data_IF_454451110909
#
_entry.id   IF_454451110909
#
_cell.length_a   1.000
_cell.length_b   1.000
_cell.length_c   1.000
_cell.angle_alpha   90.00
_cell.angle_beta   90.00
_cell.angle_gamma   90.00
#
_symmetry.space_group_name_H-M   'P 1'
#
loop_
_entity.id
_entity.type
_entity.pdbx_description
1 polymer ?
#
# COMPACT_ATOMS: atom_id res chain seq x y z
N UNK A 1 0.31 -4.78 1.59
CA UNK A 1 0.47 -4.28 2.94
C UNK A 1 1.63 -5.15 3.88
N UNK A 2 1.64 -6.65 3.89
CA UNK A 2 2.67 -7.21 4.40
C UNK A 2 4.20 -7.07 4.01
N UNK A 3 4.29 -6.60 3.38
CA UNK A 3 5.88 -5.63 2.90
C UNK A 3 6.56 -4.41 4.08
N UNK A 4 5.12 -3.45 3.97
CA UNK A 4 5.57 -2.20 4.37
C UNK A 4 5.22 -2.53 5.76
N UNK A 5 4.13 -2.66 6.65
CA UNK A 5 4.01 -3.72 8.10
C UNK A 5 5.19 -4.39 8.62
N UNK A 6 5.78 -4.72 7.97
CA UNK A 6 7.18 -5.62 8.36
C UNK A 6 8.15 -4.94 8.38
N UNK A 7 8.50 -3.61 7.47
CA UNK A 7 9.12 -2.54 7.59
C UNK A 7 9.12 -1.62 8.83
N UNK A 8 7.75 -1.19 8.84
CA UNK A 8 7.33 0.46 9.60
C UNK A 8 6.42 -0.38 10.51
N UNK A 9 5.67 -1.09 10.89
CA UNK A 9 4.59 -1.44 11.29
C UNK A 9 2.92 -1.23 10.77
N UNK A 10 3.67 -0.60 9.83
CA UNK A 10 1.91 -0.24 8.74
C UNK A 10 2.49 -0.05 7.41
N UNK A 11 0.91 -0.64 7.32
CA UNK A 11 1.06 -1.08 5.85
C UNK A 11 0.29 0.05 5.11
N UNK A 12 0.19 1.06 5.42
CA UNK A 12 -0.55 2.19 4.99
C UNK A 12 0.23 3.05 3.82
N UNK A 13 0.18 3.94 3.46
CA UNK A 13 1.11 4.76 2.69
C UNK A 13 1.68 5.89 3.63
N UNK A 14 2.94 6.43 3.71
CA UNK A 14 4.01 6.92 4.36
C UNK A 14 3.17 8.95 4.57
N UNK A 15 2.97 9.50 3.55
CA UNK A 15 2.93 10.36 3.66
C UNK A 15 2.04 11.16 2.16
N UNK A 16 1.50 12.32 2.67
CA UNK A 16 0.07 12.63 2.13
C UNK A 16 0.71 12.42 0.32
N UNK A 17 -0.45 12.60 -0.36
CA UNK A 17 -0.36 12.72 -2.01
C UNK A 17 -0.38 14.46 -2.52
N UNK A 18 -0.39 15.25 -1.34
CA UNK A 18 -0.56 16.35 -1.54
C UNK A 18 1.50 16.72 -1.24
N UNK A 19 1.91 16.34 -0.86
CA UNK A 19 3.78 16.38 -0.60
C UNK A 19 4.15 15.83 -2.04
N UNK A 20 3.52 15.01 -2.88
CA UNK A 20 4.23 14.70 -3.92
C UNK A 20 4.86 16.14 -4.53
N UNK A 21 3.87 16.87 -4.95
CA UNK A 21 4.40 17.73 -5.70
C UNK A 21 5.65 18.59 -4.77
N UNK A 22 6.00 18.64 -3.79
CA UNK A 22 7.51 19.40 -3.33
C UNK A 22 8.04 18.46 -3.22
N UNK A 23 8.01 17.08 -3.60
CA UNK A 23 9.49 16.17 -3.93
C UNK A 23 10.66 16.95 -4.65
N UNK A 24 11.45 16.60 -4.41
CA UNK A 24 12.63 16.62 -5.40
C UNK A 24 13.18 15.91 -6.27
N UNK A 25 13.18 14.07 -5.72
CA UNK A 25 13.34 13.17 -6.76
C UNK A 25 12.14 12.30 -6.22
N UNK A 26 11.35 12.41 -7.50
CA UNK A 26 10.46 10.86 -7.40
C UNK A 26 10.83 9.33 -8.23
N UNK A 27 10.51 8.28 -7.76
CA UNK A 27 10.65 6.94 -7.70
C UNK A 27 9.35 6.67 -8.49
N UNK A 28 8.75 6.49 -9.32
CA UNK A 28 7.51 5.58 -9.91
C UNK A 28 7.75 4.61 -10.07
N UNK A 29 6.79 3.37 -9.62
CA UNK A 29 7.76 1.96 -9.68
C UNK A 29 6.71 0.69 -9.79
N UNK A 30 6.44 0.63 -11.26
CA UNK A 30 5.24 -0.45 -11.25
C UNK A 30 3.93 -0.10 -11.32
N UNK A 31 3.72 0.91 -11.40
CA UNK A 31 2.47 1.86 -11.88
C UNK A 31 2.77 2.55 -12.79
N UNK A 32 1.29 2.83 -13.71
CA UNK A 32 0.52 3.44 -14.89
C UNK A 32 0.15 4.51 -14.47
N UNK A 33 0.72 5.62 -13.16
CA UNK A 33 0.21 6.30 -12.43
C UNK A 33 -0.92 7.39 -13.54
N UNK A 34 -0.58 7.52 -14.65
CA UNK A 34 -1.05 8.22 -15.36
C UNK A 34 -2.32 7.54 -15.78
N UNK A 35 -2.84 6.85 -16.11
CA UNK A 35 -3.89 6.11 -16.16
C UNK A 35 -4.81 5.97 -15.03
N UNK A 36 -4.27 4.68 -14.02
CA UNK A 36 -4.49 4.47 -12.96
C UNK A 36 -5.07 5.69 -11.55
N UNK A 37 -4.12 6.40 -11.56
CA UNK A 37 -4.51 8.12 -10.47
C UNK A 37 -4.01 8.93 -11.09
N UNK A 38 -4.97 9.59 -12.14
CA UNK A 38 -4.61 10.93 -12.70
C UNK A 38 -4.39 12.01 -12.29
N UNK A 39 -5.11 11.87 -10.39
CA UNK A 39 -4.73 13.54 -10.12
C UNK A 39 -3.24 12.90 -9.30
N UNK A 40 -2.81 12.02 -8.90
CA UNK A 40 -1.50 11.50 -8.83
C UNK A 40 -0.67 12.29 -9.57
N UNK A 41 -0.84 11.25 -11.02
CA UNK A 41 -0.02 11.48 -11.87
C UNK A 41 -0.05 13.57 -12.07
N UNK A 42 -1.11 14.09 -12.19
CA UNK A 42 -0.85 15.75 -12.33
C UNK A 42 0.21 16.00 -10.97
N UNK A 43 0.37 15.83 -9.75
CA UNK A 43 0.78 16.10 -8.84
C UNK A 43 2.28 16.09 -9.17
N UNK A 44 2.59 14.89 -9.77
CA UNK A 44 3.89 13.96 -10.60
C UNK A 44 4.59 15.24 -11.26
N UNK A 45 3.75 15.51 -12.47
CA UNK A 45 4.18 16.32 -13.58
C UNK A 45 3.99 18.08 -13.22
N UNK A 46 3.43 18.19 -12.13
CA UNK A 46 4.07 19.73 -11.31
C UNK A 46 5.10 19.52 -10.64
N UNK A 47 5.57 18.47 -9.85
CA UNK A 47 6.89 18.62 -9.38
C UNK A 47 8.17 18.35 -10.13
N UNK A 48 7.80 17.88 -10.81
CA UNK A 48 8.68 17.94 -12.63
C UNK A 48 8.71 18.79 -13.09
N UNK A 49 7.68 19.92 -13.29
CA UNK A 49 8.00 20.89 -14.39
C UNK A 49 8.29 21.91 -13.13
N UNK A 50 8.68 21.98 -11.92
CA UNK A 50 9.34 22.83 -10.69
C UNK A 50 10.59 22.10 -10.54
N UNK A 51 11.19 21.30 -11.56
CA UNK A 51 12.66 20.74 -11.50
C UNK A 51 13.02 19.86 -10.83
N UNK A 52 11.43 18.50 -10.38
CA UNK A 52 12.17 17.56 -9.35
C UNK A 52 12.67 16.64 -10.65
N UNK A 53 13.17 15.33 -10.03
CA UNK A 53 13.67 14.41 -10.73
C UNK A 53 12.65 13.41 -11.08
N UNK A 54 12.40 13.03 -12.16
CA UNK A 54 11.31 11.81 -12.21
C UNK A 54 12.29 10.36 -12.52
N UNK A 55 12.34 9.41 -11.67
CA UNK A 55 12.85 8.17 -12.35
C UNK A 55 11.50 7.51 -12.32
N UNK A 56 11.22 6.91 -13.88
CA UNK A 56 10.17 5.38 -14.13
C UNK A 56 10.99 4.38 -13.97
N UNK A 57 10.48 3.66 -13.73
CA UNK A 57 11.09 2.10 -13.65
C UNK A 57 9.63 0.96 -13.73
N UNK A 58 9.28 0.94 -15.10
CA UNK A 58 8.42 0.17 -15.57
C UNK A 58 8.90 -0.51 -17.27
N UNK A 59 8.77 -1.87 -18.02
CA UNK A 59 9.31 -2.16 -18.55
C UNK A 59 8.51 -1.89 -19.67
N UNK A 60 7.24 -1.27 -19.76
CA UNK A 60 6.84 -0.52 -20.45
C UNK A 60 6.75 0.98 -20.58
N UNK A 61 6.69 1.65 -21.97
CA UNK A 61 6.91 3.27 -22.09
C UNK A 61 5.26 3.60 -21.44
N UNK A 62 5.10 4.33 -20.44
CA UNK A 62 4.14 4.73 -19.90
C UNK A 62 3.48 6.09 -20.13
N UNK A 63 2.92 6.66 -20.07
CA UNK A 63 2.61 8.30 -20.01
C UNK A 63 3.36 8.93 -19.15
N UNK A 64 4.09 8.87 -18.31
CA UNK A 64 4.97 9.32 -16.81
C UNK A 64 6.60 9.60 -17.79
N UNK A 65 6.71 8.15 -18.60
CA UNK A 65 7.63 8.24 -19.25
C UNK A 65 8.56 9.34 -20.04
N UNK A 66 7.78 10.06 -20.68
CA UNK A 66 8.07 11.19 -21.01
C UNK A 66 8.15 12.53 -20.41
N UNK A 67 8.21 12.34 -18.70
CA UNK A 67 8.44 13.66 -18.00
C UNK A 67 9.98 12.69 -17.30
N UNK A 68 10.02 11.69 -17.09
CA UNK A 68 11.23 11.40 -16.82
C UNK A 68 12.23 11.40 -17.03
N UNK A 69 13.77 11.84 -16.06
CA UNK A 69 14.94 11.97 -16.36
C UNK A 69 15.72 10.40 -16.62
N UNK A 70 15.37 9.55 -15.88
CA UNK A 70 15.67 8.66 -16.57
C UNK A 70 14.19 7.62 -16.73
N UNK A 71 14.31 6.59 -17.73
CA UNK A 71 13.75 5.19 -17.54
C UNK A 71 13.80 4.12 -17.58
N UNK A 72 13.68 3.65 -16.22
CA UNK A 72 14.81 2.14 -16.43
C UNK A 72 13.60 1.08 -16.91
N UNK A 73 14.36 0.03 -17.43
CA UNK A 73 12.86 -0.62 -18.36
C UNK A 73 13.32 -2.43 -17.98
N UNK A 74 13.44 -3.07 -16.53
CA UNK A 74 13.99 -3.88 -16.27
C UNK A 74 12.85 -5.41 -16.95
N UNK A 75 13.79 -6.35 -17.83
CA UNK A 75 12.93 -7.66 -17.83
C UNK A 75 11.83 -7.68 -16.85
N UNK A 76 10.55 -8.34 -17.30
CA UNK A 76 10.09 -8.61 -16.12
C UNK A 76 9.81 -9.47 -14.96
N UNK A 77 9.48 -9.25 -13.74
CA UNK A 77 10.27 -10.09 -13.24
C UNK A 77 11.45 -10.18 -12.65
N UNK A 78 12.61 -9.54 -12.75
CA UNK A 78 13.66 -9.52 -12.34
C UNK A 78 14.20 -7.81 -11.41
N UNK A 79 13.12 -7.23 -11.09
CA UNK A 79 13.17 -5.80 -10.60
C UNK A 79 14.14 -5.57 -9.37
N UNK A 80 13.55 -6.77 -8.52
CA UNK A 80 14.47 -7.41 -7.45
C UNK A 80 16.08 -7.21 -7.78
N UNK A 81 16.50 -7.67 -8.55
CA UNK A 81 18.14 -7.34 -8.98
C UNK A 81 18.40 -5.98 -9.43
N UNK A 82 17.43 -5.11 -9.82
CA UNK A 82 17.84 -4.05 -10.03
C UNK A 82 17.67 -3.17 -8.67
N UNK A 83 16.56 -3.26 -7.98
CA UNK A 83 16.80 -2.69 -6.33
C UNK A 83 18.21 -3.11 -5.54
N UNK A 84 18.17 -4.48 -5.53
CA UNK A 84 19.48 -4.51 -5.06
C UNK A 84 20.95 -3.70 -5.98
N UNK A 85 20.98 -4.55 -6.87
CA UNK A 85 22.04 -3.13 -7.34
C UNK A 85 21.99 -1.83 -7.24
N UNK A 86 21.06 -1.18 -6.81
CA UNK A 86 20.81 0.62 -6.43
C UNK A 86 21.42 0.47 -4.95
N UNK A 87 20.65 -0.27 -4.15
CA UNK A 87 21.18 -0.42 -2.74
C UNK A 87 22.84 -0.99 -2.84
N UNK A 88 23.43 -2.13 -3.14
CA UNK A 88 24.79 -1.31 -3.20
C UNK A 88 25.76 -0.54 -3.74
N UNK A 89 25.07 0.14 -4.46
CA UNK A 89 25.55 1.21 -5.31
C UNK A 89 25.46 2.59 -4.17
N UNK A 90 24.63 2.65 -3.10
CA UNK A 90 24.39 3.76 -2.56
C UNK A 90 25.27 3.07 -1.34
N UNK A 91 25.15 2.01 -0.27
CA UNK A 91 26.60 1.45 0.10
C UNK A 91 27.70 1.51 0.26
N UNK A 92 28.27 0.94 -1.27
CA UNK A 92 29.44 1.22 -1.92
C UNK A 92 30.10 2.51 -2.04
N UNK A 93 29.38 4.02 -2.41
CA UNK A 93 29.15 4.78 -2.75
C UNK A 93 29.44 5.82 -1.63
N UNK A 94 28.71 5.56 -0.37
CA UNK A 94 28.83 6.14 1.16
C UNK A 94 27.59 7.03 0.18
N UNK A 95 26.56 6.70 -0.17
CA UNK A 95 25.56 7.69 -0.34
C UNK A 95 24.28 7.71 0.63
N UNK A 96 23.97 6.47 1.72
CA UNK A 96 23.43 6.23 2.93
C UNK A 96 23.52 7.76 3.58
N UNK A 97 22.73 7.37 4.75
CA UNK A 97 22.35 8.51 5.57
C UNK A 97 23.01 7.68 7.07
N UNK A 98 23.93 7.46 7.40
CA UNK A 98 24.81 6.67 8.42
C UNK A 98 23.87 7.52 9.61
N UNK A 99 23.91 8.67 10.33
CA UNK A 99 22.73 9.13 11.48
C UNK A 99 21.40 8.83 11.15
N UNK A 100 20.63 8.81 10.15
CA UNK A 100 19.38 8.06 10.42
C UNK A 100 19.18 6.28 10.37
N UNK A 101 20.47 5.99 9.52
CA UNK A 101 20.38 4.17 10.05
C UNK A 101 20.75 4.04 11.58
N UNK A 102 21.61 4.52 12.06
CA UNK A 102 22.17 4.46 13.70
C UNK A 102 20.90 4.87 14.40
N UNK A 103 19.93 5.90 14.03
CA UNK A 103 19.25 6.27 15.06
C UNK A 103 17.83 5.70 14.89
N UNK A 104 17.50 4.76 13.69
CA UNK A 104 16.10 4.82 13.57
C UNK A 104 15.58 3.37 12.69
N UNK A 105 16.86 2.72 12.66
CA UNK A 105 16.62 1.53 11.74
C UNK A 105 17.90 0.40 12.99
N UNK A 106 17.42 -0.82 12.43
CA UNK A 106 18.03 -2.40 12.73
C UNK A 106 18.22 -2.99 11.29
N UNK A 107 19.46 -3.96 11.90
CA UNK A 107 19.55 -4.96 11.05
C UNK A 107 20.70 -4.48 9.33
N UNK A 108 21.11 -3.30 9.55
CA UNK A 108 21.90 -2.62 8.36
C UNK A 108 23.03 -3.32 8.22
N UNK A 109 23.83 -4.30 8.65
CA UNK A 109 25.08 -5.11 8.81
C UNK A 109 25.12 -5.91 8.07
N UNK A 110 23.67 -6.68 8.13
CA UNK A 110 23.47 -8.54 7.56
C UNK A 110 23.18 -7.79 6.55
N UNK A 111 21.96 -6.28 6.05
CA UNK A 111 21.79 -5.75 4.98
C UNK A 111 22.84 -5.57 3.82
N UNK A 112 24.25 -4.80 4.09
CA UNK A 112 25.22 -4.19 3.86
C UNK A 112 25.85 -5.80 3.26
N UNK A 113 26.10 -6.56 4.12
CA UNK A 113 26.79 -8.19 4.20
C UNK A 113 26.18 -8.62 2.90
N UNK A 114 24.83 -8.90 2.71
CA UNK A 114 23.96 -9.25 1.47
C UNK A 114 24.17 -8.97 0.15
N UNK A 115 24.50 -7.56 0.03
CA UNK A 115 24.59 -6.41 -1.26
C UNK A 115 25.71 -7.05 -1.70
N UNK A 116 26.80 -7.37 -1.20
CA UNK A 116 27.92 -7.80 -1.85
C UNK A 116 27.96 -8.36 -3.45
N UNK A 117 27.52 -9.24 -3.18
CA UNK A 117 27.37 -10.17 -4.73
C UNK A 117 26.71 -8.94 -6.04
N UNK A 118 25.75 -8.32 -5.67
CA UNK A 118 24.84 -7.57 -6.43
C UNK A 118 25.30 -5.96 -7.01
N UNK A 119 26.41 -6.33 -7.31
CA UNK A 119 27.36 -4.76 -7.86
C UNK A 119 26.41 -4.28 -9.09
N UNK A 120 26.59 -3.26 -9.57
CA UNK A 120 25.80 -2.61 -10.57
C UNK A 120 25.60 -3.20 -12.39
N UNK A 121 26.84 -4.37 -12.28
CA UNK A 121 27.33 -4.57 -13.46
C UNK A 121 26.22 -5.87 -13.53
N UNK A 122 26.56 -6.64 -12.10
CA UNK A 122 25.56 -8.45 -11.48
C UNK A 122 24.23 -7.74 -11.87
N UNK A 123 24.01 -6.66 -11.52
CA UNK A 123 22.32 -6.82 -11.59
C UNK A 123 21.63 -5.88 -12.57
N UNK A 124 22.88 -5.59 -13.63
CA UNK A 124 22.98 -5.27 -15.30
C UNK A 124 22.08 -6.58 -15.80
N UNK A 125 23.24 -7.62 -15.93
CA UNK A 125 23.30 -8.30 -16.25
C UNK A 125 21.91 -9.46 -16.21
N UNK A 126 21.16 -9.12 -14.75
CA UNK A 126 20.10 -10.03 -14.40
C UNK A 126 19.23 -9.49 -14.76
N UNK A 127 18.29 -8.12 -14.74
CA UNK A 127 17.87 -7.08 -15.22
C UNK A 127 18.01 -6.64 -16.77
N UNK A 128 18.85 -6.35 -17.16
CA UNK A 128 19.02 -5.60 -18.12
C UNK A 128 18.66 -4.26 -18.47
N UNK A 129 19.00 -3.56 -17.41
CA UNK A 129 19.32 -2.42 -17.27
C UNK A 129 20.62 -2.23 -17.08
N UNK A 130 21.04 -0.99 -17.96
CA UNK A 130 22.83 -0.42 -18.29
C UNK A 130 23.06 -0.58 -16.87
N UNK A 131 24.39 -0.44 -16.62
CA UNK A 131 24.97 -0.42 -14.77
C UNK A 131 25.12 1.01 -14.83
N UNK A 132 25.48 1.58 -15.78
CA UNK A 132 25.49 3.17 -15.37
C UNK A 132 24.04 3.79 -14.88
N UNK A 133 23.11 3.28 -15.86
CA UNK A 133 21.80 3.52 -15.47
C UNK A 133 21.16 3.94 -14.13
N UNK A 134 21.66 1.92 -13.39
CA UNK A 134 21.67 1.81 -12.09
C UNK A 134 21.79 3.11 -11.17
N UNK A 135 23.91 3.04 -11.79
CA UNK A 135 23.99 3.76 -10.43
C UNK A 135 23.47 5.37 -10.11
N UNK A 136 23.02 5.76 -11.38
CA UNK A 136 22.61 7.31 -12.18
C UNK A 136 20.96 7.08 -11.11
N UNK A 137 20.53 6.23 -11.19
CA UNK A 137 18.91 5.87 -10.44
C UNK A 137 19.41 6.11 -8.83
N UNK A 138 20.68 5.08 -8.40
CA UNK A 138 20.48 5.23 -7.20
C UNK A 138 21.47 6.35 -6.46
N UNK A 139 22.12 6.98 -7.15
CA UNK A 139 22.73 8.67 -6.45
C UNK A 139 21.56 9.56 -6.50
N UNK A 140 20.90 9.95 -7.50
CA UNK A 140 19.73 10.39 -8.09
C UNK A 140 18.54 10.71 -6.69
N UNK A 141 18.59 9.23 -6.51
CA UNK A 141 17.27 9.30 -5.70
C UNK A 141 17.72 8.83 -4.11
N UNK A 142 19.26 8.72 -3.91
CA UNK A 142 19.63 8.53 -2.35
C UNK A 142 19.82 9.87 -1.94
N UNK A 143 20.49 11.14 -2.54
CA UNK A 143 21.02 12.42 -2.58
C UNK A 143 19.69 13.34 -2.68
N UNK A 144 18.60 13.05 -3.23
CA UNK A 144 17.34 13.76 -3.92
C UNK A 144 17.82 14.87 -4.71
N UNK A 145 18.70 14.69 -5.57
CA UNK A 145 18.73 15.87 -6.93
C UNK A 145 17.67 16.01 -7.53
N UNK A 146 17.75 16.89 -8.03
CA UNK A 146 16.92 18.08 -9.03
C UNK A 146 17.47 17.86 -10.40
N UNK A 147 16.54 17.76 -11.07
CA UNK A 147 16.96 18.11 -13.01
C UNK A 147 17.50 19.20 -12.87
N UNK A 148 18.83 19.22 -13.21
CA UNK A 148 19.69 20.64 -13.49
C UNK A 148 20.84 20.81 -12.42
N UNK A 149 20.77 20.33 -11.78
CA UNK A 149 21.70 20.23 -10.24
C UNK A 149 22.96 19.42 -10.35
N UNK A 150 22.27 18.10 -11.11
CA UNK A 150 23.43 17.40 -11.81
C UNK A 150 24.57 18.02 -12.78
N UNK A 151 25.62 18.79 -12.04
CA UNK A 151 26.63 19.32 -12.66
C UNK A 151 27.37 18.09 -13.52
N UNK A 152 27.26 18.83 -14.78
CA UNK A 152 28.18 18.06 -15.92
C UNK A 152 29.63 17.46 -15.39
N UNK A 153 29.75 16.47 -14.83
CA UNK A 153 31.14 16.02 -15.01
C UNK A 153 31.77 15.25 -15.96
N UNK A 154 32.07 15.57 -17.17
CA UNK A 154 32.43 15.06 -17.48
C UNK A 154 33.39 13.90 -17.37
N UNK A 155 33.18 12.73 -18.24
CA UNK A 155 34.22 11.78 -17.69
C UNK A 155 35.80 12.23 -18.26
N UNK A 156 36.71 11.42 -17.50
CA UNK A 156 38.21 11.96 -18.10
C UNK A 156 38.99 11.04 -18.73
N UNK A 157 38.93 11.34 -19.78
CA UNK A 157 39.28 10.70 -21.59
C UNK A 157 39.14 11.43 -22.77
N UNK A 158 40.43 11.94 -23.51
CA UNK A 158 42.06 11.66 -23.41
C UNK A 158 42.64 12.39 -24.16
N UNK A 159 44.16 12.57 -24.01
CA UNK A 159 44.99 12.42 -24.63
C UNK A 159 45.52 14.32 -25.42
N UNK A 160 46.71 14.77 -24.60
CA UNK A 160 47.89 15.27 -25.07
C UNK A 160 48.62 14.98 -24.38
N UNK A 161 49.66 14.58 -25.03
CA UNK A 161 51.22 13.84 -25.08
C UNK A 161 52.06 15.29 -24.57
N UNK A 162 52.73 14.85 -23.11
CA UNK A 162 53.96 15.08 -22.76
C UNK A 162 54.60 15.61 -21.90
N UNK A 163 55.67 14.50 -21.45
CA UNK A 163 56.88 15.20 -20.40
C UNK A 163 56.83 14.90 -19.23
N UNK A 164 58.00 14.14 -18.37
CA UNK A 164 59.03 14.25 -17.67
C UNK A 164 58.30 13.39 -15.88
N UNK A 165 58.87 12.73 -15.74
CA UNK A 165 59.00 12.43 -14.17
C UNK A 165 59.57 13.10 -13.07
N UNK A 166 58.92 13.26 -12.11
CA UNK A 166 60.33 13.20 -11.04
C UNK A 166 58.98 12.91 -9.67
N UNK A 167 59.73 12.09 -9.28
CA UNK A 167 59.43 11.24 -7.78
C UNK A 167 59.42 12.26 -6.34
N UNK A 168 58.19 11.54 -5.71
CA UNK A 168 58.25 12.32 -4.39
C UNK A 168 57.05 11.22 -3.41
N UNK A 169 57.97 10.75 -2.73
CA UNK A 169 57.04 9.81 -1.42
C UNK A 169 56.88 10.87 -0.38
N UNK A 170 55.35 11.23 -0.26
CA UNK A 170 54.69 11.57 0.88
C UNK A 170 52.77 11.42 1.10
N UNK A 171 52.82 10.73 2.24
CA UNK A 171 52.43 10.61 3.48
C UNK A 171 50.44 10.88 2.79
N UNK A 172 49.37 9.78 3.13
CA UNK A 172 48.45 9.85 3.57
C UNK A 172 48.08 10.86 4.57
N UNK A 173 46.77 11.85 3.86
CA UNK A 173 46.65 12.53 4.60
C UNK A 173 44.49 12.55 4.13
N UNK A 174 43.94 11.65 5.85
CA UNK A 174 42.53 11.36 5.79
C UNK A 174 42.28 12.82 5.96
N UNK A 175 40.68 12.40 5.40
CA UNK A 175 39.77 14.01 5.27
C UNK A 175 38.64 13.43 5.41
N UNK A 176 37.65 13.34 6.71
CA UNK A 176 36.56 13.31 6.25
C UNK A 176 35.34 14.69 5.50
N UNK A 177 34.70 14.72 4.90
CA UNK A 177 33.87 15.71 5.16
C UNK A 177 33.02 15.60 3.80
N UNK A 178 32.17 15.10 3.42
CA UNK A 178 31.16 14.76 2.53
C UNK A 178 29.82 14.45 2.66
N UNK A 179 29.88 14.58 4.02
CA UNK A 179 28.04 14.33 4.37
C UNK A 179 27.34 15.27 5.13
N UNK A 180 27.94 16.32 4.54
CA UNK A 180 27.15 17.27 5.73
C UNK A 180 26.17 18.76 4.55
N UNK A 181 25.96 18.27 3.53
CA UNK A 181 25.06 18.83 2.45
C UNK A 181 23.96 18.50 2.84
N UNK A 182 22.57 19.30 2.92
CA UNK A 182 21.44 18.94 2.70
C UNK A 182 21.35 18.08 1.69
N UNK A 183 20.51 16.85 2.07
CA UNK A 183 19.47 15.81 0.83
C UNK A 183 18.18 16.08 0.58
N UNK A 184 17.83 16.34 -0.40
CA UNK A 184 16.61 16.73 -1.03
C UNK A 184 16.11 15.59 -0.72
N UNK A 185 14.82 16.05 -0.74
CA UNK A 185 13.13 15.00 -0.93
C UNK A 185 13.29 13.82 -1.78
N UNK A 186 13.25 12.49 -1.64
CA UNK A 186 12.81 11.38 -2.13
C UNK A 186 11.72 10.89 -2.17
N UNK A 187 10.93 10.65 -2.88
CA UNK A 187 9.50 9.59 -2.81
C UNK A 187 9.27 8.51 -3.63
N UNK A 188 9.05 7.76 -2.98
CA UNK A 188 8.83 6.41 -3.49
C UNK A 188 6.92 5.96 -4.31
N UNK A 189 6.51 6.02 -5.29
CA UNK A 189 5.49 5.81 -5.62
C UNK A 189 5.40 4.00 -6.00
N UNK A 190 4.46 3.51 -5.85
CA UNK A 190 4.83 1.95 -6.33
C UNK A 190 3.24 1.41 -6.19
N UNK A 191 2.89 0.65 -7.58
CA UNK A 191 1.50 -0.08 -7.86
C UNK A 191 1.95 -1.64 -7.95
N UNK A 192 0.61 -2.21 -8.60
CA UNK A 192 0.38 -3.56 -9.24
C UNK A 192 1.41 -4.07 -9.27
N UNK A 193 2.30 -3.40 -10.90
CA UNK A 193 3.76 -3.89 -10.59
C UNK A 193 4.58 -4.72 -9.92
N UNK A 194 4.81 -4.49 -9.05
CA UNK A 194 5.75 -4.61 -7.44
C UNK A 194 4.84 -5.84 -6.68
N UNK A 195 3.20 -5.59 -6.36
CA UNK A 195 2.56 -6.45 -5.72
C UNK A 195 1.79 -8.05 -5.90
N UNK A 196 1.57 -7.75 -7.99
CA UNK A 196 1.18 -8.94 -8.36
C UNK A 196 2.42 -9.79 -8.44
N UNK A 197 3.33 -10.16 -8.09
CA UNK A 197 4.40 -11.09 -8.38
C UNK A 197 4.95 -12.08 -6.94
N UNK A 198 5.43 -13.35 -7.20
CA UNK A 198 5.55 -13.88 -6.34
C UNK A 198 6.47 -13.89 -4.98
N UNK A 199 7.12 -12.89 -5.53
CA UNK A 199 8.06 -12.32 -4.79
C UNK A 199 7.55 -10.93 -4.06
N UNK A 200 6.23 -10.14 -4.46
CA UNK A 200 5.84 -9.05 -4.44
C UNK A 200 6.40 -8.24 -2.98
N UNK A 201 6.15 -9.35 -2.09
CA UNK A 201 6.49 -9.04 -0.35
C UNK A 201 7.85 -8.47 -0.30
N UNK A 202 8.90 -8.97 -0.81
CA UNK A 202 10.10 -8.58 -0.91
C UNK A 202 10.54 -8.06 -1.58
N UNK A 203 9.92 -7.93 -2.61
CA UNK A 203 10.28 -5.94 -3.12
C UNK A 203 9.64 -4.86 -2.51
N UNK A 204 8.72 -4.85 -1.69
CA UNK A 204 8.16 -3.91 -0.75
C UNK A 204 9.32 -3.74 -0.31
N UNK A 205 9.64 -4.97 1.06
CA UNK A 205 10.56 -4.84 1.74
C UNK A 205 11.82 -4.03 1.09
N UNK A 206 12.54 -4.37 0.10
CA UNK A 206 13.52 -4.06 -0.75
C UNK A 206 13.58 -2.55 -0.71
N UNK A 207 12.41 -1.99 -1.27
CA UNK A 207 12.07 -0.58 -1.54
C UNK A 207 12.07 -0.04 -0.04
N UNK A 208 11.08 -0.62 1.35
CA UNK A 208 11.30 0.19 2.37
C UNK A 208 13.04 0.48 2.54
N UNK A 209 13.89 -0.96 2.28
CA UNK A 209 15.30 -0.65 2.86
C UNK A 209 16.16 0.64 1.73
N UNK A 210 15.30 0.59 0.62
CA UNK A 210 16.01 2.30 0.10
C UNK A 210 15.69 3.30 0.83
N UNK A 211 14.53 3.31 1.38
CA UNK A 211 13.96 4.53 1.49
C UNK A 211 14.89 4.67 3.35
N UNK A 212 14.90 3.59 3.88
CA UNK A 212 15.07 3.47 5.42
C UNK A 212 16.55 4.14 5.30
N UNK A 213 17.49 3.36 4.26
CA UNK A 213 19.13 3.56 4.36
C UNK A 213 19.54 5.00 3.27
N UNK A 214 18.50 5.93 3.30
CA UNK A 214 18.61 7.00 3.15
C UNK A 214 17.86 8.17 2.86
N UNK A 215 17.57 7.99 4.39
CA UNK A 215 16.82 9.04 5.27
C UNK A 215 15.58 9.46 4.85
N UNK A 216 15.18 8.86 3.97
CA UNK A 216 13.44 9.06 3.19
C UNK A 216 12.22 8.41 3.41
N UNK A 217 12.16 8.85 5.02
CA UNK A 217 11.02 8.15 5.66
C UNK A 217 10.88 8.75 7.26
N UNK A 218 9.50 9.46 7.61
CA UNK A 218 9.59 10.34 8.54
C UNK A 218 9.63 11.88 8.49
N UNK A 219 9.81 12.12 6.65
CA UNK A 219 10.11 13.64 6.48
C UNK A 219 8.45 13.96 5.44
N UNK A 220 8.55 15.42 5.64
CA UNK A 220 7.78 15.60 4.03
C UNK A 220 8.21 15.22 3.21
N UNK A 221 7.26 15.05 2.20
CA UNK A 221 7.91 14.71 0.89
C UNK A 221 8.85 13.28 0.51
N UNK A 222 8.92 12.39 1.19
CA UNK A 222 9.39 11.93 0.78
C UNK A 222 8.40 10.10 1.27
N UNK A 223 8.94 8.93 1.76
CA UNK A 223 8.22 7.92 2.29
C UNK A 223 8.55 7.03 0.91
N UNK A 224 7.79 6.02 1.30
CA UNK A 224 7.15 4.76 0.54
C UNK A 224 5.57 4.83 0.12
N UNK A 225 5.33 4.56 -1.00
CA UNK A 225 4.04 5.46 -0.81
C UNK A 225 3.11 4.34 -1.95
N UNK A 226 2.28 3.00 -2.05
CA UNK A 226 1.33 2.61 -2.20
C UNK A 226 0.26 3.16 -2.75
N UNK A 227 0.51 2.96 -4.19
CA UNK A 227 -0.91 3.49 -5.11
C UNK A 227 -2.03 2.49 -5.10
N UNK A 228 -2.91 2.29 -3.74
CA UNK A 228 -3.96 1.78 -3.41
C UNK A 228 -5.14 2.37 -4.45
N UNK A 229 -5.53 0.98 -5.60
CA UNK A 229 -6.54 0.99 -6.81
C UNK A 229 -8.07 1.68 -6.65
N UNK A 230 -8.81 0.83 -5.53
CA UNK A 230 -10.08 1.20 -5.36
C UNK A 230 -10.29 1.97 -4.21
N UNK A 231 -11.53 2.58 -4.50
CA UNK A 231 -11.62 3.96 -3.84
C UNK A 231 -11.52 4.07 -2.57
N UNK A 232 -11.92 2.66 -1.58
CA UNK A 232 -11.97 2.42 -0.04
C UNK A 232 -11.15 1.36 0.18
N UNK A 233 -10.19 0.36 -0.59
CA UNK A 233 -9.93 -0.79 -0.09
C UNK A 233 -8.80 -0.05 1.11
N UNK A 234 -8.79 0.96 1.18
CA UNK A 234 -8.03 1.16 2.79
C UNK A 234 -8.69 1.19 3.56
N UNK A 235 -10.08 1.90 3.34
CA UNK A 235 -11.18 1.52 4.40
C UNK A 235 -12.17 0.33 4.99
N UNK A 236 -11.65 -0.20 3.88
CA UNK A 236 -12.11 -1.83 3.94
C UNK A 236 -11.13 -2.48 4.51
N UNK A 237 -10.02 -2.49 4.61
CA UNK A 237 -8.52 -3.01 5.89
C UNK A 237 -8.72 -2.12 6.78
N UNK A 238 -8.94 -0.76 6.95
CA UNK A 238 -9.18 0.06 7.94
C UNK A 238 -10.56 -0.52 8.85
N UNK A 239 -11.39 -1.10 8.80
CA UNK A 239 -12.30 -1.76 8.88
C UNK A 239 -12.40 -3.23 9.07
N UNK A 240 -10.96 -3.46 9.40
CA UNK A 240 -10.78 -4.80 9.47
C UNK A 240 -11.76 -5.81 8.57
N UNK A 241 -11.86 -6.12 7.71
CA UNK A 241 -12.30 -6.73 6.02
C UNK A 241 -10.88 -7.74 6.04
N UNK A 242 -10.29 -8.08 6.82
CA UNK A 242 -8.78 -8.83 6.98
C UNK A 242 -8.77 -10.30 7.33
N UNK A 243 -8.96 -11.27 7.37
CA UNK A 243 -9.03 -12.67 8.41
C UNK A 243 -8.24 -12.56 9.68
N UNK A 244 -7.61 -11.34 9.66
CA UNK A 244 -6.26 -11.60 11.14
C UNK A 244 -6.43 -10.51 12.05
N UNK A 245 -7.64 -9.11 11.92
CA UNK A 245 -7.57 -8.07 12.09
C UNK A 245 -8.69 -7.53 12.39
N UNK A 246 -8.85 -7.02 13.54
CA UNK A 246 -10.28 -5.87 13.93
C UNK A 246 -9.85 -4.78 13.39
N UNK A 247 -11.07 -3.70 13.62
CA UNK A 247 -10.89 -1.76 13.11
C UNK A 247 -9.69 -1.76 13.91
N UNK A 248 -9.38 -0.61 13.00
CA UNK A 248 -7.74 -0.15 13.52
C UNK A 248 -6.42 -1.12 13.35
N UNK A 249 -6.83 -2.12 12.92
CA UNK A 249 -5.38 -2.98 12.28
C UNK A 249 -5.36 -4.23 13.77
N UNK A 250 -6.10 -4.11 14.87
CA UNK A 250 -5.79 -4.40 16.13
C UNK A 250 -5.55 -6.25 16.10
N UNK A 251 -4.70 -6.63 16.49
CA UNK A 251 -4.65 -8.37 15.63
C UNK A 251 -5.88 -8.84 17.04
N UNK A 252 -6.56 -9.99 15.94
CA UNK A 252 -7.27 -10.63 16.44
C UNK A 252 -6.96 -12.16 17.51
N UNK A 253 -5.60 -12.12 17.32
CA UNK A 253 -4.61 -13.19 18.12
C UNK A 253 -4.64 -12.87 19.45
N UNK A 254 -4.64 -11.43 19.70
CA UNK A 254 -4.58 -10.54 21.00
C UNK A 254 -6.12 -10.90 21.70
N UNK A 255 -5.91 -11.74 23.47
CA UNK A 255 -7.11 -11.88 24.12
C UNK A 255 -7.63 -10.40 24.50
N UNK A 256 -7.25 -9.48 24.91
CA UNK A 256 -7.35 -8.62 25.53
C UNK A 256 -8.34 -7.55 24.62
N UNK A 257 -7.96 -6.99 22.82
CA UNK A 257 -8.25 -6.84 21.67
C UNK A 257 -9.76 -7.99 21.87
N UNK A 258 -9.67 -9.22 21.77
CA UNK A 258 -11.00 -10.34 21.28
C UNK A 258 -11.68 -9.37 22.71
N UNK A 259 -11.40 -9.52 23.75
CA UNK A 259 -12.32 -9.45 24.91
C UNK A 259 -12.99 -8.19 24.72
N UNK A 260 -12.23 -6.91 24.59
CA UNK A 260 -12.41 -5.51 24.55
C UNK A 260 -13.95 -5.61 23.23
N UNK A 261 -13.62 -6.07 22.08
CA UNK A 261 -14.55 -6.36 20.77
C UNK A 261 -16.10 -7.09 20.87
N UNK A 262 -15.76 -7.87 21.99
CA UNK A 262 -16.75 -9.12 22.36
C UNK A 262 -17.78 -8.42 23.41
N UNK A 263 -16.97 -7.57 24.63
CA UNK A 263 -18.21 -6.89 25.35
C UNK A 263 -18.81 -5.85 24.82
N UNK A 264 -18.20 -5.06 23.56
CA UNK A 264 -19.06 -3.82 22.80
C UNK A 264 -19.53 -4.42 22.07
N UNK A 265 -19.59 -5.42 21.84
CA UNK A 265 -20.65 -5.88 20.78
C UNK A 265 -22.27 -6.59 21.29
N UNK A 266 -22.14 -7.00 22.32
CA UNK A 266 -23.26 -7.21 22.99
C UNK A 266 -24.37 -6.51 23.05
N UNK A 267 -25.33 -6.96 22.78
CA UNK A 267 -26.66 -5.78 22.66
C UNK A 267 -27.26 -4.90 24.02
N UNK A 268 -26.75 -4.19 24.81
CA UNK A 268 -26.90 -3.30 25.85
C UNK A 268 -28.65 -4.14 26.28
N UNK A 269 -29.39 -3.55 25.64
CA UNK A 269 -30.82 -4.02 25.76
C UNK A 269 -31.65 -5.14 25.98
N UNK A 270 -30.30 -6.54 25.96
CA UNK A 270 -30.64 -7.76 26.04
C UNK A 270 -30.90 -8.33 27.45
N UNK A 271 -30.23 -7.52 28.57
CA UNK A 271 -30.54 -7.94 29.51
C UNK A 271 -29.63 -9.38 29.88
N UNK A 272 -28.57 -10.25 28.74
CA UNK A 272 -27.89 -11.05 28.94
C UNK A 272 -26.49 -10.39 29.37
N UNK A 273 -25.75 -10.56 30.93
CA UNK A 273 -24.52 -10.74 31.07
C UNK A 273 -23.46 -11.60 30.62
N UNK A 274 -24.57 -12.00 28.78
CA UNK A 274 -23.47 -13.43 28.71
C UNK A 274 -22.24 -13.20 28.08
N UNK A 275 -20.65 -13.43 28.31
CA UNK A 275 -20.16 -13.40 27.83
C UNK A 275 -20.09 -14.16 26.70
N UNK A 276 -19.99 -13.81 25.46
CA UNK A 276 -20.02 -14.12 23.67
C UNK A 276 -18.02 -14.40 23.56
N UNK A 277 -17.47 -15.31 23.51
CA UNK A 277 -16.26 -15.28 22.98
C UNK A 277 -15.83 -15.12 21.26
N UNK A 278 -15.29 -14.07 20.54
CA UNK A 278 -15.04 -13.97 19.58
C UNK A 278 -14.25 -14.94 19.12
N UNK A 279 -13.86 -15.50 17.75
CA UNK A 279 -12.46 -17.17 17.28
C UNK A 279 -11.63 -16.29 18.09
N UNK A 280 -10.53 -17.41 18.22
CA UNK A 280 -9.34 -17.09 18.34
C UNK A 280 -8.49 -17.68 17.31
N UNK A 281 -9.05 -18.11 16.52
CA UNK A 281 -8.24 -18.89 15.11
C UNK A 281 -8.09 -18.31 14.31
N UNK A 282 -7.26 -17.56 13.28
CA UNK A 282 -7.53 -16.91 12.23
C UNK A 282 -8.11 -17.20 11.34
N UNK A 283 -9.29 -16.17 10.59
CA UNK A 283 -9.83 -16.31 9.05
C UNK A 283 -8.94 -16.70 8.01
N UNK A 284 -9.66 -17.67 6.96
CA UNK A 284 -8.68 -18.04 6.05
C UNK A 284 -9.09 -16.99 4.90
N UNK A 285 -7.81 -16.76 4.04
CA UNK A 285 -7.30 -16.00 2.98
C UNK A 285 -8.21 -16.02 1.40
N UNK A 286 -8.32 -15.53 0.97
CA UNK A 286 -9.63 -15.58 -0.04
C UNK A 286 -9.05 -16.76 -0.94
N UNK A 287 -7.34 -16.82 -1.52
CA UNK A 287 -7.13 -18.69 -2.06
C UNK A 287 -7.29 -19.34 -0.72
N UNK A 288 -6.93 -19.65 0.09
CA UNK A 288 -7.29 -20.80 1.01
C UNK A 288 -8.55 -21.05 0.99
N UNK A 289 -9.48 -19.91 0.76
CA UNK A 289 -11.17 -20.29 1.00
C UNK A 289 -11.35 -20.61 -0.42
N UNK A 290 -10.92 -20.19 -1.55
CA UNK A 290 -11.46 -20.87 -2.49
C UNK A 290 -10.73 -22.26 -2.64
N UNK A 291 -9.65 -22.72 -2.12
CA UNK A 291 -8.65 -23.95 -2.04
C UNK A 291 -9.58 -24.93 -1.12
N UNK A 292 -10.44 -24.27 -0.16
CA UNK A 292 -11.05 -25.63 0.90
C UNK A 292 -12.36 -25.46 0.30
N UNK A 293 -12.87 -24.35 -0.19
CA UNK A 293 -14.35 -24.39 -1.00
C UNK A 293 -13.87 -25.20 -2.24
N UNK A 294 -13.21 -25.49 -3.19
CA UNK A 294 -12.88 -26.43 -4.06
C UNK A 294 -12.69 -28.03 -3.04
N UNK A 295 -12.47 -27.96 -2.25
CA UNK A 295 -12.02 -28.89 -1.56
C UNK A 295 -13.13 -29.74 -0.53
N UNK A 296 -14.58 -29.02 -0.64
CA UNK A 296 -15.57 -29.31 -0.40
C UNK A 296 -15.48 -29.31 1.61
N UNK A 297 -14.93 -28.12 1.96
CA UNK A 297 -15.03 -27.99 3.49
C UNK A 297 -15.66 -26.29 3.77
N UNK A 298 -15.67 -25.83 2.83
CA UNK A 298 -16.77 -24.55 2.71
C UNK A 298 -17.61 -24.89 1.94
N UNK A 299 -19.07 -24.90 2.84
CA UNK A 299 -20.43 -25.19 1.88
C UNK A 299 -21.52 -23.99 1.52
N UNK A 300 -20.87 -22.63 1.98
CA UNK A 300 -21.77 -21.56 2.03
C UNK A 300 -20.92 -20.17 1.87
N UNK A 301 -20.89 -19.23 0.78
CA UNK A 301 -20.06 -18.31 1.02
C UNK A 301 -21.23 -16.85 0.85
N UNK A 302 -20.45 -16.07 1.61
CA UNK A 302 -21.56 -14.60 0.88
C UNK A 302 -20.74 -13.11 0.59
N UNK A 303 -20.72 -12.90 -0.78
CA UNK A 303 -20.06 -12.34 -1.65
C UNK A 303 -20.57 -10.61 -1.30
N UNK A 304 -19.86 -9.89 -1.33
CA UNK A 304 -20.46 -8.63 -1.28
C UNK A 304 -20.08 -7.35 -2.26
N UNK A 305 -20.20 -7.14 -2.99
CA UNK A 305 -19.80 -6.12 -3.71
C UNK A 305 -18.45 -6.56 -4.77
N UNK A 306 -18.54 -8.08 -5.03
CA UNK A 306 -17.47 -8.36 -5.71
C UNK A 306 -17.89 -9.04 -7.15
N UNK A 307 -17.29 -8.79 -8.01
CA UNK A 307 -17.47 -9.79 -9.21
C UNK A 307 -16.44 -11.08 -9.65
N UNK A 308 -16.37 -11.66 -8.47
CA UNK A 308 -15.03 -13.15 -8.36
C UNK A 308 -14.91 -14.31 -9.67
N UNK A 309 -16.01 -14.06 -10.62
CA UNK A 309 -15.60 -15.11 -11.77
C UNK A 309 -15.05 -14.08 -12.56
N UNK A 310 -14.79 -12.79 -13.24
CA UNK A 310 -14.11 -12.03 -13.73
C UNK A 310 -12.87 -11.16 -13.27
N UNK A 311 -12.97 -10.80 -12.22
CA UNK A 311 -11.62 -10.14 -11.68
C UNK A 311 -10.88 -11.40 -11.22
N UNK A 312 -10.57 -12.29 -11.20
CA UNK A 312 -9.38 -12.93 -10.58
C UNK A 312 -8.76 -14.14 -11.40
N UNK A 313 -7.38 -14.69 -11.49
CA UNK A 313 -6.39 -15.18 -12.03
C UNK A 313 -6.73 -16.45 -12.93
N UNK A 314 -7.79 -17.24 -12.59
CA UNK A 314 -8.04 -18.75 -12.57
C UNK A 314 -9.69 -18.35 -12.97
N UNK A 315 -10.56 -18.34 -13.89
CA UNK A 315 -11.85 -18.20 -13.72
C UNK A 315 -12.46 -19.56 -13.71
N UNK A 316 -11.48 -20.87 -14.58
CA UNK A 316 -12.29 -21.95 -14.57
C UNK A 316 -12.26 -22.76 -13.20
N UNK A 317 -11.52 -22.43 -12.14
CA UNK A 317 -11.46 -22.81 -10.84
C UNK A 317 -12.10 -21.89 -10.22
N UNK A 318 -12.60 -20.39 -10.31
CA UNK A 318 -13.37 -20.10 -9.64
C UNK A 318 -15.00 -20.57 -9.71
N UNK A 319 -14.81 -20.54 -11.83
CA UNK A 319 -16.69 -20.98 -11.49
C UNK A 319 -17.16 -22.47 -10.84
N UNK A 320 -16.12 -23.57 -11.01
CA UNK A 320 -16.24 -24.67 -10.78
C UNK A 320 -16.00 -24.67 -9.08
N UNK A 321 -15.87 -24.01 -8.10
CA UNK A 321 -16.02 -23.62 -6.97
C UNK A 321 -16.66 -22.77 -5.98
N UNK A 322 -17.31 -21.64 -6.63
CA UNK A 322 -18.49 -21.14 -6.94
C UNK A 322 -19.87 -22.15 -6.78
N UNK A 323 -19.82 -22.79 -8.30
CA UNK A 323 -21.03 -24.14 -8.17
C UNK A 323 -20.89 -25.23 -7.30
N UNK A 324 -20.43 -25.50 -6.91
CA UNK A 324 -20.23 -26.44 -5.55
C UNK A 324 -20.45 -26.27 -4.39
N UNK A 325 -20.50 -25.16 -4.09
CA UNK A 325 -21.10 -24.63 -2.56
C UNK A 325 -22.60 -24.84 -2.82
N UNK A 326 -22.72 -25.23 -1.52
CA UNK A 326 -24.36 -25.46 -1.16
C UNK A 326 -24.75 -24.73 -0.97
N UNK A 327 -24.62 -23.44 -0.91
CA UNK A 327 -25.02 -22.09 -0.86
C UNK A 327 -24.78 -20.75 -1.24
N UNK A 328 -24.88 -19.92 -1.77
CA UNK A 328 -23.83 -18.60 -2.47
C UNK A 328 -24.74 -17.87 -2.34
N UNK A 329 -24.58 -16.38 -1.24
CA UNK A 329 -25.01 -15.09 -1.64
C UNK A 329 -24.35 -13.89 -1.98
N UNK A 330 -25.41 -13.12 -3.02
CA UNK A 330 -24.30 -12.16 -3.12
C UNK A 330 -25.01 -10.96 -3.25
N UNK A 331 -24.72 -9.93 -2.89
CA UNK A 331 -25.14 -8.79 -2.32
C UNK A 331 -24.45 -7.71 -3.22
N UNK A 332 -24.76 -7.37 -4.08
CA UNK A 332 -24.09 -6.39 -5.62
C UNK A 332 -25.47 -5.53 -5.79
N UNK A 333 -24.95 -4.30 -6.46
CA UNK A 333 -25.56 -2.92 -7.45
C UNK A 333 -25.83 -3.24 -8.48
N UNK A 334 -25.49 -4.84 -8.78
CA UNK A 334 -25.55 -5.12 -10.47
C UNK A 334 -25.81 -6.86 -10.91
N UNK A 335 -26.43 -7.34 -11.90
CA UNK A 335 -26.57 -8.77 -11.56
C UNK A 335 -25.32 -9.01 -12.22
N UNK A 336 -24.24 -9.33 -11.65
CA UNK A 336 -23.07 -9.05 -12.70
C UNK A 336 -22.61 -10.91 -12.37
N UNK A 337 -21.46 -11.53 -13.96
CA UNK A 337 -21.24 -13.23 -13.58
C UNK A 337 -21.64 -13.51 -12.63
N UNK A 338 -20.90 -13.07 -11.17
CA UNK A 338 -20.65 -14.34 -9.99
C UNK A 338 -22.12 -14.09 -9.52
N UNK A 339 -23.11 -12.76 -9.76
CA UNK A 339 -24.61 -13.01 -8.93
C UNK A 339 -25.19 -13.53 -10.11
N UNK A 340 -25.23 -14.03 -11.05
CA UNK A 340 -25.98 -15.22 -11.61
C UNK A 340 -25.62 -16.79 -11.28
N UNK A 341 -24.45 -16.25 -10.24
CA UNK A 341 -24.79 -18.09 -9.79
C UNK A 341 -25.20 -18.05 -8.55
N UNK A 342 -25.28 -17.15 -7.57
CA UNK A 342 -26.37 -17.01 -6.55
C UNK A 342 -27.12 -17.91 -6.61
N UNK A 343 -27.66 -18.70 -5.25
CA UNK A 343 -28.81 -18.73 -4.97
C UNK A 343 -29.72 -17.97 -4.50
N UNK A 344 -28.69 -16.47 -4.03
CA UNK A 344 -29.69 -15.58 -3.22
C UNK A 344 -29.12 -14.31 -3.95
N UNK A 345 -29.75 -13.24 -4.30
CA UNK A 345 -29.04 -11.81 -4.42
C UNK A 345 -29.92 -10.83 -4.04
N UNK A 346 -28.66 -10.01 -3.30
CA UNK A 346 -29.44 -8.88 -2.37
C UNK A 346 -29.01 -7.94 -2.82
N UNK A 347 -30.27 -7.25 -3.29
CA UNK A 347 -29.94 -5.64 -4.35
C UNK A 347 -28.89 -4.70 -3.26
N UNK A 348 -27.93 -4.13 -3.36
CA UNK A 348 -26.81 -2.82 -2.57
C UNK A 348 -27.58 -1.99 -3.12
N UNK A 349 -27.29 -0.41 -2.31
CA UNK A 349 -26.90 0.95 -2.78
C UNK A 349 -25.88 0.88 -3.58
N UNK A 350 -25.73 1.88 -4.91
CA UNK A 350 -24.60 2.63 -5.18
C UNK A 350 -23.94 3.81 -4.08
N UNK A 351 -22.96 4.08 -4.53
CA UNK A 351 -22.24 5.37 -3.74
C UNK A 351 -23.19 6.76 -4.05
N UNK A 352 -24.29 6.28 -4.63
CA UNK A 352 -25.08 8.20 -4.50
C UNK A 352 -26.11 8.08 -3.65
N UNK A 353 -26.52 6.47 -3.65
CA UNK A 353 -27.95 5.97 -3.06
C UNK A 353 -27.79 5.99 -1.39
N UNK A 354 -26.34 5.83 -0.84
CA UNK A 354 -26.28 5.96 0.84
C UNK A 354 -25.29 6.92 1.01
N UNK A 355 -25.64 7.01 2.39
CA UNK A 355 -24.31 7.71 3.33
C UNK A 355 -23.01 6.85 4.21
N UNK A 356 -22.12 7.04 4.25
CA UNK A 356 -21.00 6.74 4.91
C UNK A 356 -19.86 7.43 4.96
N UNK A 357 -18.84 6.81 4.55
CA UNK A 357 -17.25 7.18 4.25
C UNK A 357 -16.65 6.27 3.43
N UNK A 358 -14.84 7.18 2.99
CA UNK A 358 -14.60 6.40 2.26
C UNK A 358 -12.94 7.29 3.04
N UNK A 359 -12.19 6.29 2.94
CA UNK A 359 -10.61 6.08 2.99
C UNK A 359 -9.92 5.98 1.69
N UNK A 360 -9.42 7.37 1.34
CA UNK A 360 -8.58 7.14 -0.30
C UNK A 360 -7.62 6.37 0.40
N UNK A 361 -6.26 6.50 -0.78
CA UNK A 361 -4.94 5.78 -0.72
C UNK A 361 -4.27 6.66 0.24
N UNK A 362 -4.24 7.96 0.86
CA UNK A 362 -3.48 8.63 1.69
C UNK A 362 -4.15 8.84 3.14
N UNK A 363 -4.97 7.80 3.26
CA UNK A 363 -5.53 7.53 4.69
C UNK A 363 -6.85 8.58 5.26
N UNK A 364 -6.74 9.51 3.97
CA UNK A 364 -8.06 10.40 4.29
C UNK A 364 -9.04 9.58 3.94
N UNK A 365 -9.53 9.74 5.29
CA UNK A 365 -11.12 9.71 5.49
C UNK A 365 -12.39 10.98 5.19
N UNK A 366 -13.37 10.63 4.00
CA UNK A 366 -14.03 11.56 3.33
C UNK A 366 -15.46 10.99 3.64
N UNK A 367 -16.57 12.24 3.78
CA UNK A 367 -17.53 11.83 4.37
C UNK A 367 -18.52 11.31 2.50
N UNK A 368 -19.01 10.52 2.34
CA UNK A 368 -20.36 10.01 1.23
C UNK A 368 -21.62 10.53 1.79
N UNK A 369 -22.14 11.52 0.69
CA UNK A 369 -23.68 11.63 1.06
C UNK A 369 -24.70 11.11 0.04
N UNK A 370 -26.04 10.62 0.07
CA UNK A 370 -26.95 9.98 -0.61
C UNK A 370 -27.49 11.13 -1.34
N UNK A 371 -27.62 11.42 -2.31
CA UNK A 371 -27.72 12.10 -3.56
C UNK A 371 -29.03 11.72 -3.98
N UNK A 372 -29.71 10.60 -3.86
CA UNK A 372 -30.58 10.11 -4.82
C UNK A 372 -31.13 9.26 -3.54
N UNK A 373 -32.52 8.70 -3.54
CA UNK A 373 -32.51 7.49 -3.14
C UNK A 373 -32.38 6.15 -3.94
N UNK A 374 -31.92 4.75 -3.27
CA UNK A 374 -31.86 3.68 -3.84
C UNK A 374 -33.05 2.80 -4.41
N UNK A 375 -32.93 2.72 -5.79
CA UNK A 375 -34.04 2.35 -6.52
C UNK A 375 -34.44 0.54 -6.09
N UNK A 376 -35.40 0.68 -5.92
CA UNK A 376 -36.28 -0.56 -5.98
C UNK A 376 -36.35 -0.99 -4.89
N UNK A 377 -36.10 -2.06 -4.41
CA UNK A 377 -36.11 -2.72 -3.17
C UNK A 377 -34.58 -2.77 -1.84
N UNK A 378 -33.46 -1.88 -3.58
CA UNK A 378 -31.98 -1.89 -2.74
C UNK A 378 -31.55 -0.88 -1.75
N UNK A 379 -31.01 -1.76 -0.80
CA UNK A 379 -30.60 -0.80 0.72
C UNK A 379 -29.16 -0.52 1.07
N UNK A 380 -28.97 -0.15 1.75
CA UNK A 380 -27.32 0.32 1.90
C UNK A 380 -27.05 -0.75 2.67
N UNK A 381 -25.37 -1.51 2.21
CA UNK A 381 -24.85 -2.50 2.63
C UNK A 381 -25.10 -2.87 3.95
N UNK A 382 -24.68 -2.04 5.32
CA UNK A 382 -24.83 -2.32 6.23
C UNK A 382 -26.19 -2.55 7.07
N UNK A 383 -27.17 -2.06 6.39
CA UNK A 383 -28.89 -2.03 6.47
C UNK A 383 -29.22 -3.76 6.08
N UNK A 384 -29.05 -4.26 4.90
CA UNK A 384 -28.50 -5.71 4.87
C UNK A 384 -27.96 -6.42 5.53
N UNK A 385 -27.06 -6.50 5.76
CA UNK A 385 -25.75 -7.12 7.28
C UNK A 385 -26.81 -6.56 8.16
N UNK A 386 -26.78 -5.42 8.64
CA UNK A 386 -28.24 -5.44 10.10
C UNK A 386 -29.23 -6.79 10.18
N UNK A 387 -30.05 -6.26 9.21
CA UNK A 387 -31.43 -6.96 9.05
C UNK A 387 -30.98 -8.53 9.53
N UNK A 388 -30.00 -8.87 8.52
CA UNK A 388 -29.64 -10.16 8.64
C UNK A 388 -28.81 -10.57 9.48
N UNK A 389 -27.84 -9.63 10.17
CA UNK A 389 -26.94 -10.87 11.09
C UNK A 389 -28.34 -10.88 12.63
N UNK A 390 -29.45 -9.27 12.93
CA UNK A 390 -30.19 -9.92 13.66
C UNK A 390 -30.74 -10.78 13.50
N UNK A 391 -31.28 -10.65 12.42
CA UNK A 391 -32.12 -12.49 12.28
C UNK A 391 -31.76 -13.78 12.68
N UNK A 392 -30.22 -14.03 12.30
CA UNK A 392 -29.44 -15.15 12.19
C UNK A 392 -29.00 -15.13 14.31
N UNK A 393 -28.80 -13.72 14.41
CA UNK A 393 -28.73 -13.51 15.92
C UNK A 393 -30.06 -13.95 16.84
N UNK A 394 -30.73 -13.52 16.93
CA UNK A 394 -32.41 -14.12 17.08
C UNK A 394 -32.82 -15.56 16.88
N UNK A 395 -32.55 -16.34 15.72
CA UNK A 395 -32.57 -17.52 15.70
C UNK A 395 -31.40 -18.42 16.55
N UNK A 396 -30.37 -17.99 16.46
CA UNK A 396 -29.24 -18.90 17.16
C UNK A 396 -29.31 -18.18 19.20
N UNK A 397 -30.22 -17.93 19.31
CA UNK A 397 -30.42 -16.92 21.06
C UNK A 397 -29.02 -15.87 21.24
N UNK A 398 -28.04 -15.80 20.40
CA UNK A 398 -27.35 -14.35 20.25
C UNK A 398 -27.28 -13.33 21.11
N UNK A 399 -27.60 -12.84 21.62
CA UNK A 399 -27.33 -11.49 22.03
C UNK A 399 -26.42 -10.18 21.55
N UNK A 400 -26.29 -10.26 19.98
CA UNK A 400 -25.53 -9.50 19.43
C UNK A 400 -26.24 -7.68 19.10
N UNK A 401 -25.43 -6.87 19.09
CA UNK A 401 -26.04 -5.27 18.59
C UNK A 401 -25.95 -5.55 17.06
N UNK A 402 -26.92 -5.38 16.36
CA UNK A 402 -27.02 -5.03 14.59
C UNK A 402 -28.03 -3.91 14.14
N UNK A 403 -28.69 -3.52 15.27
CA UNK A 403 -29.35 -2.22 14.93
C UNK A 403 -28.40 -1.20 15.09
N UNK A 404 -28.29 -0.50 14.01
CA UNK A 404 -27.76 1.33 14.06
C UNK A 404 -28.75 2.35 13.48
N UNK A 405 -29.49 3.28 13.46
CA UNK A 405 -30.43 4.24 12.97
C UNK A 405 -29.01 5.22 12.15
N UNK A 406 -28.12 5.32 11.60
CA UNK A 406 -26.84 5.96 11.17
C UNK A 406 -25.79 5.36 10.81
N UNK A 407 -25.16 5.84 9.79
CA UNK A 407 -23.60 5.66 9.65
C UNK A 407 -22.85 5.98 10.28
N UNK A 408 -23.30 7.69 11.20
CA UNK A 408 -22.34 8.31 12.26
C UNK A 408 -22.51 7.51 13.29
N UNK A 409 -23.76 6.90 13.81
CA UNK A 409 -23.48 6.11 14.95
C UNK A 409 -22.76 4.93 15.05
N UNK A 410 -22.52 4.33 13.98
CA UNK A 410 -21.44 2.81 13.66
C UNK A 410 -20.33 3.62 13.41
N UNK A 411 -19.39 5.07 13.01
CA UNK A 411 -18.66 5.38 13.20
C UNK A 411 -18.34 5.61 14.79
N UNK A 412 -19.32 6.43 15.23
CA UNK A 412 -18.39 6.67 16.81
C UNK A 412 -18.74 5.49 17.54
N UNK A 413 -19.23 3.99 16.86
CA UNK A 413 -18.74 3.03 17.87
C UNK A 413 -17.40 2.52 17.20
N UNK A 414 -16.85 2.69 16.27
CA UNK A 414 -15.58 2.45 15.45
C UNK A 414 -14.50 3.37 15.84
N UNK A 415 -14.72 4.58 16.12
CA UNK A 415 -13.81 5.98 17.01
C UNK A 415 -13.46 5.32 18.32
N UNK A 416 -14.44 4.99 19.66
CA UNK A 416 -14.91 4.42 20.57
C UNK A 416 -13.65 3.05 20.61
N UNK A 417 -13.65 2.33 19.70
CA UNK A 417 -13.20 1.51 19.91
C UNK A 417 -11.61 1.20 19.24
N UNK A 418 -11.49 2.15 18.43
CA UNK A 418 -10.12 2.04 17.70
C UNK A 418 -9.08 4.01 17.71
N UNK A 419 -8.30 3.66 18.49
CA UNK A 419 -7.73 4.74 18.66
C UNK A 419 -7.37 6.02 17.56
N UNK A 420 -7.06 4.77 16.70
CA UNK A 420 -6.32 5.86 15.60
C UNK A 420 -7.53 6.59 14.81
N UNK A 421 -8.60 6.51 14.87
CA UNK A 421 -9.77 6.80 14.58
C UNK A 421 -10.84 7.71 15.91
N UNK A 422 -9.97 7.92 17.04
CA UNK A 422 -10.62 8.31 17.86
C UNK A 422 -10.53 10.29 17.88
N UNK A 423 -10.08 11.27 16.91
CA UNK A 423 -10.55 12.15 16.18
C UNK A 423 -12.11 12.10 15.21
N UNK A 424 -12.30 10.66 14.54
CA UNK A 424 -13.59 10.76 13.41
C UNK A 424 -14.84 11.23 13.62
N UNK A 425 -15.09 11.78 13.66
CA UNK A 425 -16.82 11.97 13.34
C UNK A 425 -17.39 12.75 12.02
N UNK A 426 -18.38 12.41 11.92
CA UNK A 426 -19.36 12.88 10.50
C UNK A 426 -19.05 14.15 10.38
N UNK A 427 -19.11 14.93 11.48
CA UNK A 427 -19.16 16.38 11.97
C UNK A 427 -17.97 17.02 11.50
N UNK A 428 -16.90 16.39 12.22
CA UNK A 428 -15.32 16.82 11.22
C UNK A 428 -15.00 16.79 10.03
N UNK A 429 -15.74 15.44 9.71
CA UNK A 429 -15.41 15.21 8.31
C UNK A 429 -16.10 16.19 7.28
N UNK A 430 -16.54 16.99 7.92
CA UNK A 430 -17.23 17.83 6.21
C UNK A 430 -16.30 19.03 6.21
N UNK A 431 -15.09 18.79 6.82
CA UNK A 431 -14.03 20.05 6.51
C UNK A 431 -13.14 19.91 5.61
N UNK A 432 -13.69 18.96 5.13
CA UNK A 432 -13.06 18.45 3.53
C UNK A 432 -12.30 16.72 3.75
N UNK A 433 -12.52 16.07 4.87
CA UNK A 433 -11.73 14.55 5.30
C UNK A 433 -10.55 14.65 6.08
N UNK A 434 -10.17 13.69 6.42
CA UNK A 434 -9.15 13.70 8.34
C UNK A 434 -8.18 12.95 7.55
N UNK A 435 -7.14 12.48 7.83
CA UNK A 435 -6.17 11.38 7.68
C UNK A 435 -6.21 10.94 9.19
N UNK A 436 -6.15 9.57 9.26
CA UNK A 436 -6.08 9.11 10.63
C UNK A 436 -4.55 8.83 10.68
N UNK A 437 -3.68 8.60 11.94
CA UNK A 437 -4.35 8.39 13.10
C UNK A 437 -4.27 9.53 13.06
N UNK A 438 -5.51 10.45 13.93
CA UNK A 438 -6.22 11.46 14.47
C UNK A 438 -6.78 11.72 15.31
#
# INVERSE_FOLDING_TARGET
MAGLAAAFGSGATTNSTREIRDADCILVIGSNTGEAHPIISYEVIRATKRGATLIVIDPRVISLARHAALHLRPRPGTDHALYLGMLNAIVTQGWHDAAFITERTEGFEALSASLEPWTPEVASLACGVPADQILEAARLYALGLRRGTAGHEAPPGGTGRNGQAVGGHGQAVGGNGRGDAPRGASTILYGMGITERANGTELVKTMANLAMITGHVGRPSTGVNPLRGQCNVQGGCDMGALPNVYPGYQQAADPEVRAKFARAWVNPRSGAAQAFSLPETRGLTFIEMMREAAAGKIKAMYIMGENLLMTNPDANLMDRTLHALDFLVVQEIFLTETARLAHVVLPAASFAEKSGTFTNAERRMQLLRQVVPPPGEARPDWEIIGDLGGRIGRRLGRPLRWGYGSTDEIMGEIAALCPIFGGISHARLEAGGIQWPC
#
